data_IF_262302233035
#
_entry.id   IF_262302233035
#
_cell.length_a   1.000
_cell.length_b   1.000
_cell.length_c   1.000
_cell.angle_alpha   90.00
_cell.angle_beta   90.00
_cell.angle_gamma   90.00
#
_symmetry.space_group_name_H-M   'P 1'
#
loop_
_entity.id
_entity.type
_entity.pdbx_description
1 polymer ?
#
# COMPACT_ATOMS: atom_id res chain seq x y z
N UNK A 1 71.34 13.50 -22.27
CA UNK A 1 70.69 13.60 -20.86
C UNK A 1 69.43 13.60 -20.95
N UNK A 2 68.67 12.81 -20.72
CA UNK A 2 67.43 13.31 -20.88
C UNK A 2 66.62 13.10 -19.69
N UNK A 3 65.99 14.46 -19.48
CA UNK A 3 65.64 14.37 -17.60
C UNK A 3 64.12 14.26 -17.95
N UNK A 4 63.69 12.71 -17.55
CA UNK A 4 62.13 13.03 -17.56
C UNK A 4 61.87 13.57 -16.93
N UNK A 5 60.78 14.22 -17.12
CA UNK A 5 59.25 15.21 -16.33
C UNK A 5 59.10 14.82 -15.13
N UNK A 6 59.46 14.98 -14.10
CA UNK A 6 58.51 14.75 -12.74
C UNK A 6 57.33 15.03 -12.77
N UNK A 7 56.31 14.55 -12.75
CA UNK A 7 54.90 14.40 -12.83
C UNK A 7 53.84 15.42 -12.11
N UNK A 8 53.92 16.83 -12.36
CA UNK A 8 53.65 18.43 -11.65
C UNK A 8 52.82 17.66 -10.63
N UNK A 9 52.68 18.10 -9.02
CA UNK A 9 51.83 18.10 -7.68
C UNK A 9 50.54 18.21 -8.14
N UNK A 10 49.96 19.08 -9.19
CA UNK A 10 48.98 19.26 -10.02
C UNK A 10 47.84 18.46 -10.63
N UNK A 11 49.23 17.21 -11.52
CA UNK A 11 48.23 16.14 -11.89
C UNK A 11 47.83 14.92 -11.20
N UNK A 12 48.90 14.53 -10.73
CA UNK A 12 48.07 13.86 -9.14
C UNK A 12 47.09 14.32 -8.51
N UNK A 13 46.50 15.50 -7.98
CA UNK A 13 45.59 16.00 -7.65
C UNK A 13 44.66 15.86 -8.26
N UNK A 14 44.50 15.95 -9.66
CA UNK A 14 43.28 15.98 -10.64
C UNK A 14 42.91 14.34 -10.56
N UNK A 15 43.82 13.42 -10.62
CA UNK A 15 43.60 11.69 -10.39
C UNK A 15 42.58 11.57 -9.38
N UNK A 16 43.62 12.18 -8.31
CA UNK A 16 42.32 11.31 -6.84
C UNK A 16 40.67 12.29 -7.08
N UNK A 17 40.53 13.68 -7.75
CA UNK A 17 39.61 14.24 -8.13
C UNK A 17 38.39 12.99 -8.84
N UNK A 18 39.14 12.77 -10.09
CA UNK A 18 38.54 11.48 -11.02
C UNK A 18 38.06 10.43 -10.45
N UNK A 19 38.90 10.05 -9.68
CA UNK A 19 38.79 8.30 -8.56
C UNK A 19 37.72 9.14 -7.66
N UNK A 20 37.54 9.82 -7.02
CA UNK A 20 36.62 10.22 -6.23
C UNK A 20 35.21 10.26 -6.60
N UNK A 21 35.04 11.48 -7.63
CA UNK A 21 33.90 11.46 -8.39
C UNK A 21 33.12 9.94 -8.75
N UNK A 22 34.24 9.01 -9.42
CA UNK A 22 33.63 8.06 -9.79
C UNK A 22 33.10 7.15 -8.54
N UNK A 23 33.71 7.33 -7.55
CA UNK A 23 33.00 6.30 -5.97
C UNK A 23 31.45 7.21 -5.69
N UNK A 24 31.72 8.64 -6.09
CA UNK A 24 30.45 8.96 -5.94
C UNK A 24 29.22 8.67 -7.00
N UNK A 25 28.79 8.46 -8.10
CA UNK A 25 28.86 7.75 -9.33
C UNK A 25 28.53 6.47 -8.51
N UNK A 26 29.33 5.74 -9.04
CA UNK A 26 28.73 4.23 -8.02
C UNK A 26 28.17 4.35 -7.03
N UNK A 27 28.22 5.08 -5.89
CA UNK A 27 27.25 4.89 -4.70
C UNK A 27 26.09 5.48 -5.00
N UNK A 28 25.99 6.25 -5.65
CA UNK A 28 23.99 6.58 -6.14
C UNK A 28 23.61 5.71 -7.06
N UNK A 29 24.36 5.15 -7.97
CA UNK A 29 23.75 3.82 -8.99
C UNK A 29 23.46 2.96 -7.77
N UNK A 30 24.34 2.65 -7.03
CA UNK A 30 23.84 1.52 -6.10
C UNK A 30 22.75 1.37 -4.84
N UNK A 31 22.83 2.98 -4.75
CA UNK A 31 21.56 3.34 -4.07
C UNK A 31 19.95 3.35 -4.80
N UNK A 32 20.35 3.87 -5.88
CA UNK A 32 19.11 3.67 -6.74
C UNK A 32 18.67 2.73 -6.86
N UNK A 33 19.33 1.05 -7.28
CA UNK A 33 19.03 0.08 -7.58
C UNK A 33 18.61 -0.37 -6.16
N UNK A 34 19.29 0.12 -4.88
CA UNK A 34 18.65 -0.67 -4.18
C UNK A 34 17.15 -0.43 -3.43
N UNK A 35 16.95 0.78 -4.03
CA UNK A 35 15.27 1.34 -3.59
C UNK A 35 14.72 1.31 -4.56
N UNK A 36 15.27 0.48 -6.20
CA UNK A 36 14.23 0.28 -7.32
C UNK A 36 14.00 -1.35 -6.71
N UNK A 37 14.99 -2.02 -6.45
CA UNK A 37 14.64 -3.52 -5.69
C UNK A 37 13.60 -3.49 -4.61
N UNK A 38 13.70 -2.71 -3.67
CA UNK A 38 12.96 -2.16 -2.80
C UNK A 38 11.31 -2.03 -2.55
N UNK A 39 11.49 -0.91 -3.97
CA UNK A 39 9.57 -0.67 -4.23
C UNK A 39 9.52 -2.58 -4.86
N UNK A 40 10.19 -2.89 -6.15
CA UNK A 40 9.67 -4.34 -6.75
C UNK A 40 9.49 -4.66 -5.79
N UNK A 41 9.95 -5.11 -4.96
CA UNK A 41 9.62 -5.96 -3.45
C UNK A 41 8.28 -5.88 -3.15
N UNK A 42 8.80 -4.70 -2.48
CA UNK A 42 7.14 -4.61 -1.95
C UNK A 42 6.07 -4.58 -2.31
N UNK A 43 5.61 -4.08 -3.95
CA UNK A 43 4.90 -3.84 -4.66
C UNK A 43 4.62 -5.71 -4.86
N UNK A 44 5.77 -6.34 -5.29
CA UNK A 44 5.11 -8.20 -4.95
C UNK A 44 4.61 -8.58 -4.26
N UNK A 45 4.93 -8.55 -2.60
CA UNK A 45 4.55 -8.13 -1.25
C UNK A 45 2.95 -7.90 -1.43
N UNK A 46 2.75 -7.03 -1.77
CA UNK A 46 1.42 -6.46 -1.96
C UNK A 46 0.44 -7.01 -3.07
N UNK A 47 0.99 -7.10 -4.13
CA UNK A 47 0.36 -8.29 -5.48
C UNK A 47 -0.23 -9.28 -4.96
N UNK A 48 0.53 -9.97 -4.00
CA UNK A 48 0.36 -11.72 -3.35
C UNK A 48 -1.23 -11.06 -2.44
N UNK A 49 -0.34 -9.55 -1.44
CA UNK A 49 -1.79 -9.30 -0.21
C UNK A 49 -2.89 -9.25 -0.98
N UNK A 50 -3.28 -8.99 -1.94
CA UNK A 50 -4.26 -8.87 -2.73
C UNK A 50 -5.15 -9.65 -2.98
N UNK A 51 -4.84 -11.05 -3.40
CA UNK A 51 -5.08 -12.00 -4.44
C UNK A 51 -5.06 -13.11 -4.00
N UNK A 52 -4.27 -13.46 -2.41
CA UNK A 52 -4.07 -14.66 -2.19
C UNK A 52 -4.51 -14.42 -0.38
N UNK A 53 -5.40 -14.55 0.13
CA UNK A 53 -5.98 -16.44 0.52
C UNK A 53 -7.21 -15.80 1.23
N UNK A 54 -7.82 -16.95 0.33
CA UNK A 54 -9.44 -16.90 0.70
C UNK A 54 -9.75 -18.11 1.67
N UNK A 55 -8.72 -18.83 1.67
CA UNK A 55 -7.65 -19.80 2.63
C UNK A 55 -7.73 -20.24 4.18
N UNK A 56 -7.39 -18.97 4.85
CA UNK A 56 -6.72 -18.64 6.12
C UNK A 56 -7.05 -17.14 6.98
N UNK A 57 -8.09 -16.82 6.02
CA UNK A 57 -8.81 -15.64 7.03
C UNK A 57 -9.80 -16.33 8.62
N UNK A 58 -9.68 -17.67 8.74
CA UNK A 58 -11.11 -18.37 9.56
C UNK A 58 -10.96 -17.85 10.85
N UNK A 59 -10.50 -17.03 11.48
CA UNK A 59 -10.57 -16.23 12.32
C UNK A 59 -10.20 -14.52 12.62
N UNK A 60 -10.11 -14.17 11.61
CA UNK A 60 -10.26 -12.95 11.69
C UNK A 60 -10.77 -11.60 11.70
N UNK A 61 -11.75 -11.12 13.11
CA UNK A 61 -12.76 -10.16 12.47
C UNK A 61 -12.95 -9.24 11.25
N UNK A 62 -14.08 -9.76 10.73
CA UNK A 62 -14.41 -9.12 9.10
C UNK A 62 -15.45 -8.13 9.20
N UNK A 63 -15.22 -7.15 9.21
CA UNK A 63 -16.17 -5.62 9.18
C UNK A 63 -16.81 -5.63 7.47
N UNK A 64 -18.38 -6.09 7.65
CA UNK A 64 -18.97 -6.17 5.89
C UNK A 64 -19.45 -4.58 6.22
N UNK A 65 -18.87 -3.98 4.68
CA UNK A 65 -20.30 -2.88 3.65
C UNK A 65 -20.72 -1.95 5.04
N UNK A 66 -20.75 -0.37 4.28
CA UNK A 66 -21.19 0.16 4.84
C UNK A 66 -23.16 0.14 4.72
N UNK A 67 -23.63 -0.25 5.52
CA UNK A 67 -25.06 -0.12 5.42
C UNK A 67 -26.00 1.04 6.24
N UNK A 68 -27.13 1.25 5.41
CA UNK A 68 -28.01 2.12 6.03
C UNK A 68 -28.85 1.74 6.95
N UNK A 69 -28.49 2.72 8.47
CA UNK A 69 -29.27 2.11 8.86
C UNK A 69 -31.25 2.95 9.06
N UNK A 70 -31.59 2.06 9.51
CA UNK A 70 -33.42 2.24 9.51
C UNK A 70 -33.88 2.80 10.20
N UNK A 71 -33.47 1.85 11.89
CA UNK A 71 -33.90 2.31 13.00
C UNK A 71 -32.99 2.38 14.09
N UNK A 72 -33.18 2.69 14.94
CA UNK A 72 -32.19 2.72 16.04
C UNK A 72 -33.38 2.49 17.73
N UNK A 73 -32.61 1.42 18.30
CA UNK A 73 -33.12 1.03 19.40
C UNK A 73 -32.11 1.30 20.30
N UNK A 74 -32.33 1.06 21.61
CA UNK A 74 -31.68 1.49 22.95
C UNK A 74 -30.05 0.53 23.08
N UNK A 75 -30.35 -0.71 22.69
CA UNK A 75 -29.24 -1.73 22.34
C UNK A 75 -29.13 -2.07 21.42
N UNK A 76 -29.64 -1.87 19.86
CA UNK A 76 -30.15 -2.16 18.72
C UNK A 76 -29.97 -1.63 17.48
N UNK A 77 -29.72 -1.81 16.67
CA UNK A 77 -29.74 -1.12 15.26
C UNK A 77 -30.13 -1.90 14.31
N UNK A 78 -31.03 -1.71 13.44
CA UNK A 78 -31.26 -1.86 12.33
C UNK A 78 -30.75 -1.54 11.14
N UNK A 79 -30.21 -2.68 10.21
CA UNK A 79 -29.53 -1.92 9.11
C UNK A 79 -30.33 -2.55 7.80
N UNK A 80 -29.90 -1.74 6.78
CA UNK A 80 -30.39 -2.13 5.67
C UNK A 80 -29.98 -3.16 4.96
N UNK A 81 -29.41 -4.29 5.22
CA UNK A 81 -29.11 -5.84 4.49
C UNK A 81 -29.71 -5.76 3.37
N UNK A 82 -28.59 -6.34 1.79
CA UNK A 82 -29.66 -6.99 0.73
C UNK A 82 -29.84 -8.50 1.46
N UNK A 83 -31.41 -8.58 0.75
CA UNK A 83 -31.78 -10.47 1.34
C UNK A 83 -30.87 -11.50 0.86
N UNK A 84 -29.83 -10.94 -0.21
CA UNK A 84 -28.70 -12.48 -0.07
C UNK A 84 -27.72 -12.60 1.22
N UNK A 85 -27.49 -12.02 2.28
CA UNK A 85 -27.34 -12.06 3.61
C UNK A 85 -28.26 -12.79 4.49
N UNK A 86 -27.83 -13.91 5.09
CA UNK A 86 -28.44 -14.73 5.93
C UNK A 86 -28.20 -13.55 7.72
N UNK A 87 -28.02 -13.11 7.71
CA UNK A 87 -27.72 -12.05 8.64
C UNK A 87 -29.15 -11.45 8.84
N UNK A 88 -29.43 -11.31 10.26
CA UNK A 88 -30.73 -10.76 10.64
C UNK A 88 -30.71 -9.58 11.12
N UNK A 89 -31.21 -8.70 10.14
CA UNK A 89 -31.40 -6.46 9.98
C UNK A 89 -30.94 -6.55 11.09
N UNK A 90 -31.65 -6.80 12.47
CA UNK A 90 -31.40 -5.91 13.56
C UNK A 90 -30.42 -6.74 14.34
N UNK A 91 -29.04 -5.99 14.31
CA UNK A 91 -27.61 -6.52 15.10
C UNK A 91 -27.81 -5.57 16.45
N UNK A 92 -26.66 -5.67 17.60
CA UNK A 92 -26.50 -5.48 18.61
C UNK A 92 -25.28 -3.72 18.33
N UNK A 93 -25.42 -2.82 18.89
CA UNK A 93 -24.77 -1.44 18.99
C UNK A 93 -23.06 -1.90 19.07
N UNK A 94 -22.54 -2.99 19.72
CA UNK A 94 -21.47 -3.43 19.63
C UNK A 94 -20.82 -4.28 18.79
N UNK A 95 -21.83 -4.55 17.77
CA UNK A 95 -21.01 -4.96 16.34
C UNK A 95 -21.62 -4.17 15.51
N UNK A 96 -21.76 -3.10 15.58
CA UNK A 96 -22.04 -2.10 14.51
C UNK A 96 -20.77 -0.98 14.77
N UNK A 97 -20.02 -0.86 13.63
CA UNK A 97 -18.88 0.57 13.84
C UNK A 97 -19.44 1.48 13.16
N UNK A 98 -19.38 2.60 13.69
CA UNK A 98 -19.77 3.80 12.40
C UNK A 98 -19.24 4.48 11.75
N UNK A 99 -19.54 4.55 10.16
CA UNK A 99 -18.67 4.92 9.12
C UNK A 99 -18.14 6.48 9.18
N UNK A 100 -16.87 6.41 8.78
CA UNK A 100 -16.45 8.02 9.06
C UNK A 100 -15.95 8.88 7.85
N UNK A 101 -16.86 8.40 6.44
CA UNK A 101 -16.33 8.54 5.76
C UNK A 101 -15.18 8.80 4.88
N UNK A 102 -14.96 9.05 3.49
CA UNK A 102 -13.73 9.04 2.76
C UNK A 102 -13.14 10.26 3.14
N UNK A 103 -11.56 9.70 3.67
CA UNK A 103 -11.26 11.59 3.98
C UNK A 103 -10.75 11.64 2.54
N UNK A 104 -11.01 13.27 2.44
CA UNK A 104 -10.50 13.74 1.23
C UNK A 104 -8.84 13.46 1.11
N UNK A 105 -8.66 12.99 0.01
CA UNK A 105 -7.17 12.60 -0.74
C UNK A 105 -7.15 10.99 -1.45
N UNK A 106 -8.47 10.24 -0.70
CA UNK A 106 -8.52 8.76 -0.78
C UNK A 106 -9.33 8.43 -2.00
N UNK A 107 -8.77 8.60 -3.26
CA UNK A 107 -9.52 7.74 -4.30
C UNK A 107 -10.19 6.37 -3.90
N UNK A 108 -10.85 5.96 -3.97
CA UNK A 108 -11.76 4.75 -3.43
C UNK A 108 -11.45 3.71 -4.54
N UNK A 109 -10.28 3.27 -4.48
CA UNK A 109 -10.22 2.05 -4.72
C UNK A 109 -11.20 1.23 -5.33
N UNK A 110 -12.47 0.92 -6.11
CA UNK A 110 -13.69 0.41 -5.41
C UNK A 110 -13.60 -1.74 -5.81
N UNK A 111 -13.65 -1.52 -4.71
CA UNK A 111 -14.23 -3.01 -4.02
C UNK A 111 -15.27 -3.32 -4.38
N UNK A 112 -15.71 -3.41 -5.52
CA UNK A 112 -16.92 -4.08 -5.72
C UNK A 112 -17.98 -3.75 -5.63
N UNK A 113 -18.47 -2.71 -6.38
CA UNK A 113 -19.85 -2.31 -6.84
C UNK A 113 -20.11 -3.84 -6.77
N UNK A 114 -21.53 -4.86 -5.58
CA UNK A 114 -22.48 -5.13 -6.16
C UNK A 114 -23.55 -4.60 -6.87
N UNK A 115 -23.68 -4.76 -8.19
CA UNK A 115 -24.67 -3.73 -8.89
C UNK A 115 -25.97 -4.66 -8.42
N UNK A 116 -26.49 -3.92 -7.99
CA UNK A 116 -28.23 -4.48 -6.90
C UNK A 116 -29.25 -4.30 -8.48
N UNK A 117 -28.51 -4.30 -9.90
CA UNK A 117 -29.55 -4.71 -10.84
C UNK A 117 -29.77 -5.69 -11.82
N UNK A 118 -29.33 -6.74 -10.70
CA UNK A 118 -29.71 -8.44 -11.10
C UNK A 118 -30.74 -9.12 -10.03
N UNK A 119 -31.63 -8.47 -9.62
CA UNK A 119 -33.11 -9.13 -8.65
C UNK A 119 -33.97 -8.54 -8.80
N UNK A 120 -34.62 -8.69 -10.18
CA UNK A 120 -35.57 -8.72 -10.57
C UNK A 120 -36.89 -9.90 -10.63
#
# INVERSE_FOLDING_TARGET
MGIEPFLSKAEAATDHAVDFAKVLEDTRWALEKTADQMRVNSESQCSEALVYSVRDMKLTERWIGPYKVVSLKPNAVELKLPKTLKIHPVVNVSQVKPYKGLLEGQTATHCGELNLSQLE
#
